data_IF_076548168781
#
_entry.id   IF_076548168781
#
_cell.length_a   1.000
_cell.length_b   1.000
_cell.length_c   1.000
_cell.angle_alpha   90.00
_cell.angle_beta   90.00
_cell.angle_gamma   90.00
#
_symmetry.space_group_name_H-M   'P 1'
#
loop_
_entity.id
_entity.type
_entity.pdbx_description
1 polymer ?
#
# COMPACT_ATOMS: atom_id res chain seq x y z
N UNK A 1 2.71 2.60 -15.67
CA UNK A 1 3.72 1.96 -15.08
C UNK A 1 4.71 2.56 -14.07
N UNK A 2 5.31 1.18 -12.88
CA UNK A 2 5.84 1.90 -12.34
C UNK A 2 7.45 2.38 -12.60
N UNK A 3 7.66 3.01 -11.80
CA UNK A 3 9.50 3.85 -12.10
C UNK A 3 10.26 3.05 -11.27
N UNK A 4 11.67 2.94 -11.14
CA UNK A 4 12.21 2.52 -9.92
C UNK A 4 13.84 3.15 -9.97
N UNK A 5 13.99 3.35 -8.79
CA UNK A 5 15.10 4.85 -8.87
C UNK A 5 15.96 3.99 -7.58
N UNK A 6 17.57 4.24 -8.33
CA UNK A 6 18.61 3.47 -7.32
C UNK A 6 19.71 4.68 -6.86
N UNK A 7 19.54 5.14 -5.19
CA UNK A 7 20.70 5.66 -5.01
C UNK A 7 21.30 5.10 -3.75
N UNK A 8 22.73 5.74 -3.72
CA UNK A 8 23.37 5.18 -2.28
C UNK A 8 23.60 6.26 -1.43
N UNK A 9 23.33 5.93 -0.23
CA UNK A 9 23.30 7.22 0.73
C UNK A 9 23.77 6.63 1.98
N UNK A 10 24.82 7.22 2.93
CA UNK A 10 25.08 6.80 4.39
C UNK A 10 25.32 5.19 3.94
N UNK A 11 26.38 4.36 3.27
CA UNK A 11 26.03 3.24 2.94
C UNK A 11 25.34 2.46 2.37
N UNK A 12 24.39 2.76 2.86
CA UNK A 12 23.09 2.06 2.14
C UNK A 12 22.23 2.02 0.93
N UNK A 13 22.47 1.64 0.14
CA UNK A 13 21.63 1.00 -1.57
C UNK A 13 19.88 1.33 -0.92
N UNK A 14 19.56 2.23 -1.73
CA UNK A 14 18.14 2.78 -1.43
C UNK A 14 17.52 2.50 -2.93
N UNK A 15 16.71 1.99 -3.08
CA UNK A 15 15.69 1.44 -4.18
C UNK A 15 14.30 1.87 -4.16
N UNK A 16 13.78 2.20 -4.86
CA UNK A 16 12.31 2.97 -4.73
C UNK A 16 11.48 2.49 -5.80
N UNK A 17 9.98 1.67 -5.81
CA UNK A 17 9.11 1.68 -6.82
C UNK A 17 8.54 2.44 -6.84
N UNK A 18 7.66 3.56 -7.53
CA UNK A 18 7.12 4.19 -7.78
C UNK A 18 5.79 3.26 -7.96
N UNK A 19 4.68 3.51 -7.41
CA UNK A 19 3.89 2.85 -8.23
C UNK A 19 2.07 3.68 -8.41
N UNK A 20 2.81 4.35 -9.64
CA UNK A 20 1.16 5.67 -10.04
C UNK A 20 0.35 4.79 -10.22
N UNK A 21 -1.02 5.51 -9.66
CA UNK A 21 -2.55 5.04 -9.95
C UNK A 21 -2.39 3.35 -9.80
N UNK A 22 -1.67 2.64 -9.00
CA UNK A 22 -2.15 1.62 -8.66
C UNK A 22 -2.98 1.45 -7.74
N UNK A 23 -3.58 2.44 -7.00
CA UNK A 23 -4.64 2.40 -6.03
C UNK A 23 -5.52 3.76 -6.24
N UNK A 24 -6.17 3.79 -7.67
CA UNK A 24 -7.07 4.58 -7.94
C UNK A 24 -8.68 3.99 -8.43
N UNK A 25 -9.55 4.53 -7.91
CA UNK A 25 -10.79 3.90 -7.73
C UNK A 25 -11.30 3.43 -9.20
N UNK A 26 -10.97 3.87 -10.03
CA UNK A 26 -10.51 3.58 -12.28
C UNK A 26 -10.24 2.04 -12.01
N UNK A 27 -9.24 1.66 -11.52
CA UNK A 27 -8.42 0.63 -11.95
C UNK A 27 -8.94 -0.71 -11.97
N UNK A 28 -8.54 -1.69 -13.22
CA UNK A 28 -8.97 -2.77 -12.79
C UNK A 28 -8.57 -3.75 -11.80
N UNK A 29 -8.66 -4.74 -10.98
CA UNK A 29 -8.06 -5.83 -10.21
C UNK A 29 -7.38 -6.40 -11.45
N UNK A 30 -7.26 -6.45 -12.53
CA UNK A 30 -6.20 -7.38 -13.29
C UNK A 30 -5.29 -6.38 -12.97
N UNK A 31 -5.31 -5.28 -13.62
CA UNK A 31 -4.14 -3.77 -13.37
C UNK A 31 -3.34 -4.18 -12.21
N UNK A 32 -4.22 -3.91 -11.15
CA UNK A 32 -3.76 -3.34 -9.79
C UNK A 32 -2.31 -5.51 -9.42
N UNK A 33 -3.35 -6.16 -9.93
CA UNK A 33 -2.39 -7.86 -9.58
C UNK A 33 -1.02 -7.65 -10.59
N UNK A 34 -1.08 -6.98 -11.67
CA UNK A 34 -0.23 -7.12 -12.89
C UNK A 34 0.80 -6.04 -12.47
N UNK A 35 1.18 -5.01 -11.85
CA UNK A 35 1.53 -3.92 -11.34
C UNK A 35 2.52 -4.55 -10.09
N UNK A 36 1.55 -4.98 -8.95
CA UNK A 36 1.88 -6.12 -7.67
C UNK A 36 2.92 -6.91 -8.29
N UNK A 37 3.06 -7.97 -9.24
CA UNK A 37 3.54 -9.04 -9.10
C UNK A 37 5.16 -8.28 -10.05
N UNK A 38 4.66 -7.33 -10.74
CA UNK A 38 6.19 -6.43 -11.58
C UNK A 38 6.76 -5.85 -10.14
N UNK A 39 6.12 -5.24 -9.06
CA UNK A 39 6.80 -4.29 -8.29
C UNK A 39 7.65 -5.28 -7.09
N UNK A 40 7.25 -6.89 -6.86
CA UNK A 40 7.80 -7.83 -6.33
C UNK A 40 8.89 -8.50 -7.17
N UNK A 41 8.47 -8.18 -8.67
CA UNK A 41 9.58 -8.61 -9.42
C UNK A 41 11.13 -8.11 -9.24
N UNK A 42 10.70 -6.55 -8.84
CA UNK A 42 11.89 -5.67 -8.56
C UNK A 42 12.27 -5.39 -7.65
N UNK A 43 11.05 -5.96 -6.27
CA UNK A 43 11.62 -5.85 -4.63
C UNK A 43 13.15 -7.02 -4.43
N UNK A 44 14.35 -6.54 -4.70
CA UNK A 44 15.39 -7.52 -4.51
C UNK A 44 15.44 -7.33 -2.70
N UNK A 45 15.35 -8.69 -2.37
CA UNK A 45 15.54 -8.65 -0.72
C UNK A 45 14.12 -8.49 0.00
N UNK A 46 12.85 -8.21 -0.73
CA UNK A 46 11.93 -8.07 -0.15
C UNK A 46 11.27 -6.46 0.18
N UNK A 47 10.56 -6.05 0.85
CA UNK A 47 9.76 -4.67 0.84
C UNK A 47 10.54 -4.12 2.76
N UNK A 48 11.59 -3.28 2.40
CA UNK A 48 12.12 -2.82 3.96
C UNK A 48 11.18 -1.54 4.69
N UNK A 49 10.26 -1.05 3.55
CA UNK A 49 9.16 0.10 3.91
C UNK A 49 8.07 0.60 2.97
N UNK A 50 7.16 0.73 3.27
CA UNK A 50 5.76 0.93 2.28
C UNK A 50 5.58 2.81 2.90
N UNK A 51 5.46 3.14 2.02
CA UNK A 51 5.32 4.65 2.27
C UNK A 51 3.85 4.98 1.50
N UNK A 52 2.71 5.64 2.44
CA UNK A 52 1.69 5.95 2.25
C UNK A 52 1.92 7.22 1.78
N UNK A 53 1.59 8.05 0.79
CA UNK A 53 1.68 9.13 0.38
C UNK A 53 0.45 10.31 1.05
N UNK A 54 0.02 10.90 1.44
CA UNK A 54 -0.93 11.64 1.40
C UNK A 54 -0.77 13.04 1.66
N UNK A 55 -1.95 13.64 0.76
CA UNK A 55 -1.64 15.54 0.46
C UNK A 55 -2.30 16.32 1.34
N UNK A 56 -1.33 17.20 2.87
CA UNK A 56 -1.89 18.19 3.66
C UNK A 56 -2.89 19.22 2.72
N UNK A 57 -3.14 19.11 1.34
CA UNK A 57 -3.37 20.37 0.59
C UNK A 57 -4.85 19.73 0.20
N UNK A 58 -4.74 18.60 0.48
CA UNK A 58 -6.40 18.15 -0.15
C UNK A 58 -7.14 17.21 1.23
N UNK A 59 -8.27 17.04 0.77
CA UNK A 59 -9.32 16.19 1.98
C UNK A 59 -8.75 14.83 1.98
N UNK A 60 -8.77 14.50 2.87
CA UNK A 60 -8.35 12.56 2.36
C UNK A 60 -9.44 11.99 2.22
N UNK A 61 -9.63 11.39 1.36
CA UNK A 61 -11.06 10.89 0.53
C UNK A 61 -11.45 9.61 0.73
N UNK A 62 -12.33 8.67 0.56
CA UNK A 62 -12.91 7.34 0.56
C UNK A 62 -10.97 6.39 -0.29
N UNK A 63 -10.92 6.98 -1.51
CA UNK A 63 -9.53 6.31 -1.94
C UNK A 63 -8.59 5.95 -1.33
N UNK A 64 -8.52 6.34 -0.22
CA UNK A 64 -6.99 6.49 0.71
C UNK A 64 -7.35 5.72 1.84
N UNK A 65 -8.82 5.10 1.94
CA UNK A 65 -9.13 4.19 2.84
C UNK A 65 -8.96 2.67 2.07
N UNK A 66 -9.15 3.07 0.41
CA UNK A 66 -9.63 1.52 -0.22
C UNK A 66 -7.89 1.16 -0.55
N UNK A 67 -7.44 1.93 -0.71
CA UNK A 67 -5.59 2.10 -1.22
C UNK A 67 -5.07 0.64 -0.05
N UNK A 68 -5.64 1.41 1.48
CA UNK A 68 -4.86 0.69 2.26
C UNK A 68 -5.24 -0.74 2.60
N UNK A 69 -7.03 -0.52 2.25
CA UNK A 69 -8.23 -1.73 2.35
C UNK A 69 -7.03 -3.05 1.03
N UNK A 70 -6.84 -2.47 -0.09
CA UNK A 70 -6.17 -3.32 -1.18
C UNK A 70 -4.56 -3.70 -0.87
N UNK A 71 -4.27 -3.08 0.18
CA UNK A 71 -2.85 -3.06 0.54
C UNK A 71 -3.01 -4.37 1.53
N UNK A 72 -3.56 -4.83 2.07
CA UNK A 72 -3.81 -5.64 3.64
C UNK A 72 -4.67 -6.88 2.78
N UNK A 73 -5.44 -6.63 1.84
CA UNK A 73 -5.97 -7.79 1.39
C UNK A 73 -4.96 -8.48 0.07
N UNK A 74 -3.78 -7.66 -0.33
CA UNK A 74 -3.03 -8.35 -1.16
C UNK A 74 -1.62 -8.85 0.06
N UNK A 75 -1.06 -8.50 0.95
CA UNK A 75 -0.07 -8.05 1.99
C UNK A 75 -0.60 -8.88 3.15
N UNK A 76 -1.32 -8.98 3.49
CA UNK A 76 -2.04 -9.50 4.87
C UNK A 76 -1.82 -8.01 5.71
N UNK A 77 -2.43 -8.30 7.47
CA UNK A 77 -1.85 -7.01 8.34
C UNK A 77 -0.82 -6.55 8.84
N UNK A 78 -0.05 -7.32 8.43
CA UNK A 78 1.56 -7.64 8.90
C UNK A 78 2.39 -6.41 7.84
N UNK A 79 1.83 -5.99 6.62
CA UNK A 79 2.38 -4.75 5.84
C UNK A 79 2.72 -3.81 6.44
N UNK A 80 1.60 -3.79 7.60
CA UNK A 80 1.41 -2.13 8.17
C UNK A 80 2.21 -1.91 9.07
N UNK A 81 3.20 -3.25 9.33
CA UNK A 81 4.41 -2.87 10.38
C UNK A 81 5.46 -2.38 9.92
N UNK A 82 5.56 -2.70 8.39
CA UNK A 82 6.28 -1.65 7.50
C UNK A 82 6.34 -0.23 6.62
N UNK A 83 4.52 -0.03 6.96
CA UNK A 83 4.24 1.30 6.58
C UNK A 83 4.57 2.63 7.17
N UNK A 84 4.60 3.38 6.45
CA UNK A 84 5.27 4.49 7.23
C UNK A 84 4.60 5.87 6.41
N UNK A 85 3.30 6.58 7.07
CA UNK A 85 2.46 7.40 6.48
C UNK A 85 3.50 9.13 6.09
N UNK A 86 3.62 9.50 4.84
CA UNK A 86 3.94 10.22 4.69
C UNK A 86 2.91 11.36 4.38
N UNK A 87 3.12 12.50 4.91
CA UNK A 87 2.19 13.81 4.82
C UNK A 87 2.65 14.79 3.46
N UNK A 88 2.38 14.97 2.59
CA UNK A 88 3.08 16.21 1.35
C UNK A 88 2.32 17.45 1.90
N UNK A 89 2.92 18.34 1.07
CA UNK A 89 2.89 19.41 1.48
C UNK A 89 2.93 20.40 2.49
N UNK A 90 4.19 20.05 3.38
CA UNK A 90 4.57 20.86 4.40
C UNK A 90 4.98 22.18 4.38
N UNK A 91 4.89 22.79 2.79
CA UNK A 91 5.13 24.16 2.68
C UNK A 91 3.38 24.72 3.19
N UNK A 92 2.29 24.05 2.94
CA UNK A 92 0.99 24.73 3.06
C UNK A 92 0.83 24.72 4.68
N UNK A 93 1.42 23.70 5.56
CA UNK A 93 1.39 23.85 6.81
C UNK A 93 2.59 24.39 7.49
N UNK A 94 3.28 25.04 6.84
CA UNK A 94 4.09 26.23 7.42
C UNK A 94 3.73 27.35 7.20
N UNK A 95 2.96 27.40 5.81
CA UNK A 95 2.03 28.84 5.49
C UNK A 95 1.41 29.25 6.32
N UNK A 96 0.18 28.00 6.74
CA UNK A 96 -0.95 27.99 7.53
C UNK A 96 -0.55 28.20 9.37
N UNK A 97 0.44 28.60 9.10
CA UNK A 97 1.05 28.05 10.79
C UNK A 97 0.88 26.76 11.57
N UNK A 98 0.81 25.62 11.08
CA UNK A 98 -0.35 24.44 11.35
C UNK A 98 0.83 23.59 11.98
N UNK A 99 0.91 22.95 12.45
CA UNK A 99 1.41 21.52 12.61
C UNK A 99 0.59 20.56 11.80
N UNK A 100 1.45 19.02 11.80
CA UNK A 100 0.58 18.07 11.91
C UNK A 100 -0.11 17.65 12.72
N UNK A 101 0.21 18.04 13.91
CA UNK A 101 -1.08 17.22 15.07
C UNK A 101 -2.03 18.49 15.00
N UNK A 102 -1.82 19.51 14.23
CA UNK A 102 -3.58 20.62 14.84
C UNK A 102 -3.78 20.25 13.10
N UNK A 103 -3.49 19.82 11.96
CA UNK A 103 -4.21 19.57 10.84
C UNK A 103 -4.87 17.91 11.13
N UNK A 104 -4.22 16.65 11.67
CA UNK A 104 -4.90 15.96 12.48
C UNK A 104 -5.41 16.32 13.29
N UNK A 105 -5.72 16.90 13.75
CA UNK A 105 -6.60 17.48 15.37
C UNK A 105 -7.90 17.80 14.80
N UNK A 106 -7.91 18.15 13.67
CA UNK A 106 -9.70 19.16 12.98
C UNK A 106 -10.64 17.75 12.51
N UNK A 107 -10.40 17.61 11.34
CA UNK A 107 -11.51 16.41 11.03
C UNK A 107 -10.84 14.93 10.09
N UNK A 108 -10.03 14.58 10.92
CA UNK A 108 -8.94 12.97 10.35
C UNK A 108 -9.81 12.29 10.92
N UNK A 109 -9.81 11.29 9.33
CA UNK A 109 -10.43 10.68 9.34
C UNK A 109 -10.22 9.44 9.80
N UNK A 110 -11.18 8.63 10.67
CA UNK A 110 -11.25 7.42 11.48
C UNK A 110 -10.00 6.55 10.86
N UNK A 111 -10.08 6.27 9.85
CA UNK A 111 -9.25 4.91 9.14
C UNK A 111 -7.80 5.53 9.47
N UNK A 112 -7.67 6.87 9.01
CA UNK A 112 -5.78 7.36 8.79
C UNK A 112 -5.61 7.16 10.85
N UNK A 113 -6.27 7.73 11.71
CA UNK A 113 -5.95 6.84 13.36
C UNK A 113 -5.36 6.02 13.46
N UNK A 114 -6.47 5.01 12.56
CA UNK A 114 -6.42 3.57 12.65
C UNK A 114 -4.78 2.78 11.96
N UNK A 115 -4.65 3.46 10.98
CA UNK A 115 -3.80 3.32 10.18
C UNK A 115 -2.39 3.60 10.98
N UNK A 116 -2.31 5.04 11.76
CA UNK A 116 -0.95 5.10 12.55
C UNK A 116 -1.00 4.82 13.46
N UNK A 117 -2.34 3.85 14.46
CA UNK A 117 -2.02 3.35 15.30
C UNK A 117 -1.41 1.87 15.22
N UNK A 118 -1.76 1.42 13.19
CA UNK A 118 -0.90 0.16 13.35
C UNK A 118 -0.01 0.36 12.94
N UNK A 119 0.74 1.32 12.42
CA UNK A 119 1.70 1.83 11.69
C UNK A 119 2.52 2.08 13.19
N UNK A 120 2.62 2.16 14.25
CA UNK A 120 3.00 2.48 15.44
C UNK A 120 3.61 4.09 15.31
N UNK A 121 2.74 4.75 14.70
CA UNK A 121 2.85 6.20 14.89
C UNK A 121 4.08 6.51 13.88
N UNK A 122 4.28 5.97 13.01
CA UNK A 122 5.12 6.35 12.01
C UNK A 122 4.74 7.09 10.78
N UNK A 123 4.93 8.82 10.95
CA UNK A 123 4.76 9.50 10.22
C UNK A 123 5.81 10.82 9.75
N UNK A 124 5.83 11.27 8.81
CA UNK A 124 6.47 11.98 7.89
C UNK A 124 6.12 13.18 7.66
N UNK A 125 6.49 14.53 7.41
CA UNK A 125 5.80 15.60 6.80
C UNK A 125 7.39 15.40 5.52
N UNK A 126 6.78 15.68 4.21
CA UNK A 126 7.84 16.59 3.62
C UNK A 126 6.95 17.40 2.77
N UNK A 127 7.91 18.66 2.60
CA UNK A 127 7.82 19.58 1.46
C UNK A 127 8.67 19.51 0.03
N UNK A 128 7.74 18.94 -0.78
CA UNK A 128 8.43 18.21 -2.29
C UNK A 128 8.48 20.00 -2.88
N UNK A 129 8.28 21.09 -2.21
CA UNK A 129 8.68 22.28 -3.09
C UNK A 129 9.91 22.74 -2.78
N UNK A 130 10.76 22.77 -1.37
CA UNK A 130 11.09 23.53 -0.87
C UNK A 130 12.83 23.13 -1.79
N UNK A 131 13.24 24.63 -1.56
CA UNK A 131 14.38 24.49 -2.57
C UNK A 131 16.10 24.20 -1.69
N UNK A 132 15.25 24.63 -0.29
CA UNK A 132 16.57 24.69 0.74
C UNK A 132 16.96 23.28 0.94
N UNK A 133 18.44 22.85 0.85
CA UNK A 133 19.10 21.90 0.54
C UNK A 133 19.32 21.22 1.90
N UNK A 134 19.17 21.99 2.86
CA UNK A 134 19.33 21.66 4.62
C UNK A 134 17.97 21.10 5.07
N UNK A 135 16.98 21.77 4.51
CA UNK A 135 15.36 21.15 4.56
C UNK A 135 15.30 19.88 3.85
N UNK A 136 15.79 20.07 2.48
CA UNK A 136 15.65 18.56 2.05
C UNK A 136 16.40 17.64 2.43
N UNK A 137 18.12 17.64 3.50
CA UNK A 137 18.37 16.76 3.65
C UNK A 137 17.85 15.97 5.19
N UNK A 138 16.93 17.14 5.88
CA UNK A 138 17.25 16.60 7.48
C UNK A 138 15.21 16.00 6.89
N UNK A 139 14.71 15.99 5.69
CA UNK A 139 13.34 15.58 5.71
C UNK A 139 13.75 13.87 5.23
N UNK A 140 14.90 14.13 4.41
CA UNK A 140 15.36 13.11 3.88
C UNK A 140 15.96 11.60 4.64
N UNK A 141 16.46 12.52 5.80
CA UNK A 141 17.30 12.10 7.30
C UNK A 141 16.72 11.39 7.91
N UNK A 142 15.36 12.21 8.20
CA UNK A 142 13.90 11.71 9.31
C UNK A 142 13.21 10.18 8.48
N UNK A 143 12.63 10.31 7.33
CA UNK A 143 12.61 9.34 6.39
C UNK A 143 13.10 8.20 6.63
N UNK A 144 14.51 8.32 6.04
CA UNK A 144 15.56 7.39 6.48
C UNK A 144 15.40 6.68 7.77
N UNK A 145 15.33 7.45 8.96
CA UNK A 145 15.66 7.24 10.22
C UNK A 145 14.10 6.06 10.61
N UNK A 146 13.01 6.19 10.45
CA UNK A 146 11.52 5.77 10.30
C UNK A 146 12.37 4.16 9.94
N UNK A 147 12.98 4.18 8.51
CA UNK A 147 12.80 3.14 7.79
C UNK A 147 13.96 2.57 8.69
N UNK A 148 14.96 2.91 9.03
CA UNK A 148 16.09 1.93 10.09
C UNK A 148 15.36 1.41 11.47
N UNK A 149 14.07 2.44 11.82
CA UNK A 149 13.57 1.96 12.95
C UNK A 149 12.70 0.75 12.52
N UNK A 150 12.26 0.58 11.65
CA UNK A 150 11.28 -0.63 11.23
C UNK A 150 12.54 -1.65 11.08
N UNK A 151 13.37 -1.60 10.24
CA UNK A 151 14.62 -2.26 9.90
C UNK A 151 14.88 -2.69 11.66
N UNK A 152 15.36 -2.16 12.51
CA UNK A 152 15.70 -2.30 13.93
C UNK A 152 14.79 -3.62 14.45
N UNK A 153 13.31 -2.73 14.34
CA UNK A 153 12.35 -3.23 15.09
C UNK A 153 12.19 -5.04 14.57
N UNK A 154 12.61 -4.95 13.07
CA UNK A 154 11.98 -6.62 12.61
C UNK A 154 13.20 -7.46 12.04
N UNK A 155 14.57 -7.15 12.86
CA UNK A 155 15.58 -8.14 13.12
C UNK A 155 16.35 -7.48 12.01
N UNK A 156 15.96 -6.58 11.09
CA UNK A 156 16.80 -7.19 9.75
C UNK A 156 16.02 -7.57 8.34
N UNK A 157 14.87 -8.05 9.30
CA UNK A 157 14.14 -9.11 7.86
C UNK A 157 13.20 -7.77 7.50
N UNK A 158 13.31 -7.51 6.05
CA UNK A 158 12.05 -7.25 5.07
C UNK A 158 10.83 -8.13 5.17
N UNK A 159 9.67 -7.16 4.44
CA UNK A 159 8.71 -8.17 4.30
C UNK A 159 8.64 -8.98 2.96
N UNK A 160 8.01 -9.95 3.36
CA UNK A 160 8.06 -11.31 1.98
C UNK A 160 6.66 -12.03 2.14
N UNK A 161 5.97 -12.43 1.35
CA UNK A 161 4.94 -13.43 1.38
C UNK A 161 4.78 -14.66 0.46
N UNK A 162 3.98 -15.59 0.12
CA UNK A 162 3.82 -16.27 -0.27
C UNK A 162 4.11 -16.10 -1.89
N UNK A 163 3.51 -14.71 -2.69
CA UNK A 163 3.95 -14.55 -3.95
C UNK A 163 5.10 -14.23 -4.03
N UNK A 164 6.01 -13.28 -3.06
CA UNK A 164 7.46 -13.06 -2.79
C UNK A 164 8.33 -13.69 -3.51
N UNK A 165 8.10 -14.87 -2.65
CA UNK A 165 8.89 -16.06 -2.64
C UNK A 165 8.52 -16.95 -3.70
N UNK A 166 7.13 -16.84 -4.37
CA UNK A 166 7.28 -17.64 -5.63
C UNK A 166 7.66 -16.92 -6.93
N UNK A 167 7.76 -15.58 -6.95
CA UNK A 167 8.70 -14.79 -7.51
C UNK A 167 9.59 -15.23 -7.94
N UNK A 168 10.11 -15.15 -6.54
CA UNK A 168 12.03 -15.29 -6.57
C UNK A 168 12.71 -16.67 -7.08
N UNK A 169 11.44 -17.92 -6.55
CA UNK A 169 11.81 -19.26 -7.22
C UNK A 169 12.12 -19.40 -8.80
N UNK A 170 10.76 -18.50 -9.26
CA UNK A 170 10.94 -18.28 -10.79
C UNK A 170 11.81 -17.76 -11.79
N UNK A 171 12.11 -16.90 -10.79
CA UNK A 171 13.70 -16.05 -10.86
C UNK A 171 15.05 -16.78 -11.30
N UNK A 172 15.16 -17.61 -9.80
CA UNK A 172 16.20 -18.75 -9.54
C UNK A 172 15.89 -19.58 -10.44
N UNK A 173 15.02 -20.14 -10.70
CA UNK A 173 15.11 -21.33 -11.93
C UNK A 173 15.30 -20.54 -13.37
N UNK A 174 14.87 -19.53 -13.51
CA UNK A 174 15.32 -18.93 -15.19
C UNK A 174 16.77 -18.59 -14.94
N UNK A 175 17.34 -18.09 -13.73
CA UNK A 175 18.88 -17.66 -13.68
C UNK A 175 19.74 -18.73 -13.82
N UNK A 176 19.30 -20.16 -13.40
CA UNK A 176 19.82 -21.49 -13.14
C UNK A 176 19.83 -21.91 -14.57
N UNK A 177 19.04 -21.60 -15.19
CA UNK A 177 18.96 -22.68 -16.42
C UNK A 177 19.75 -21.93 -17.24
N UNK A 178 19.68 -20.71 -17.47
CA UNK A 178 20.50 -19.68 -18.14
C UNK A 178 22.28 -19.83 -18.41
N UNK A 179 22.29 -19.94 -17.04
CA UNK A 179 23.82 -20.47 -16.58
C UNK A 179 24.63 -22.03 -17.03
N UNK A 180 23.13 -22.83 -16.78
CA UNK A 180 23.90 -24.06 -17.27
C UNK A 180 23.73 -23.91 -18.98
N UNK A 181 22.74 -23.48 -19.69
CA UNK A 181 23.05 -23.12 -21.18
C UNK A 181 24.64 -22.58 -21.52
N UNK A 182 24.87 -21.44 -20.75
CA UNK A 182 25.65 -20.88 -21.31
C UNK A 182 27.33 -21.84 -20.81
N UNK A 183 27.49 -22.57 -19.67
CA UNK A 183 28.03 -23.78 -19.69
C UNK A 183 28.10 -24.63 -21.06
N UNK A 184 27.74 -25.00 -21.30
CA UNK A 184 27.48 -26.25 -22.36
C UNK A 184 27.72 -25.31 -23.64
N UNK A 185 28.36 -25.97 -24.55
CA UNK A 185 28.52 -26.44 -25.81
C UNK A 185 27.73 -26.70 -27.05
N UNK A 186 26.32 -25.73 -26.95
CA UNK A 186 25.32 -25.61 -27.89
C UNK A 186 25.68 -24.56 -28.61
N UNK A 187 24.84 -25.04 -29.75
CA UNK A 187 25.39 -23.82 -31.18
C UNK A 187 24.14 -22.19 -30.08
N UNK A 188 24.37 -21.74 -30.70
CA UNK A 188 23.97 -20.17 -30.50
C UNK A 188 22.69 -19.82 -31.00
N UNK A 189 22.19 -20.18 -31.69
CA UNK A 189 20.61 -21.09 -32.53
C UNK A 189 20.49 -20.84 -31.36
N UNK A 190 20.70 -22.62 -30.92
CA UNK A 190 20.13 -23.35 -30.37
C UNK A 190 19.81 -22.78 -28.48
N UNK A 191 20.66 -22.24 -28.05
CA UNK A 191 20.51 -21.47 -27.32
C UNK A 191 19.87 -20.51 -26.64
N UNK A 192 20.01 -19.44 -28.16
CA UNK A 192 19.04 -19.13 -28.12
C UNK A 192 17.71 -19.43 -27.90
N UNK A 193 17.15 -20.04 -28.53
CA UNK A 193 15.84 -20.57 -28.61
C UNK A 193 15.45 -21.34 -27.66
N UNK A 194 16.34 -21.95 -26.54
CA UNK A 194 16.38 -22.69 -25.34
C UNK A 194 15.63 -21.08 -24.40
N UNK A 195 16.85 -20.21 -24.01
CA UNK A 195 16.39 -18.83 -23.56
C UNK A 195 15.19 -18.42 -23.92
N UNK A 196 14.61 -18.29 -24.99
CA UNK A 196 13.21 -17.85 -25.41
C UNK A 196 11.96 -18.70 -24.91
N UNK A 197 12.49 -19.91 -24.82
CA UNK A 197 11.54 -20.58 -24.57
C UNK A 197 11.32 -20.72 -22.39
N UNK A 198 12.80 -20.85 -22.51
CA UNK A 198 12.39 -20.36 -20.69
C UNK A 198 11.83 -19.20 -20.53
N UNK A 199 12.15 -18.14 -20.78
CA UNK A 199 11.50 -16.58 -20.46
C UNK A 199 10.00 -16.82 -21.14
N UNK A 200 9.54 -17.66 -22.02
CA UNK A 200 8.52 -17.53 -22.05
C UNK A 200 7.78 -18.21 -20.99
N UNK A 201 7.61 -19.67 -20.74
CA UNK A 201 7.47 -20.10 -19.47
C UNK A 201 7.50 -19.16 -18.41
N UNK A 202 8.69 -18.41 -17.99
CA UNK A 202 8.90 -17.44 -16.81
C UNK A 202 7.16 -16.25 -16.96
N UNK A 203 7.62 -15.96 -18.21
CA UNK A 203 6.44 -15.07 -18.22
C UNK A 203 4.83 -15.32 -18.01
N UNK A 204 4.75 -16.85 -18.46
CA UNK A 204 3.54 -17.28 -18.18
C UNK A 204 3.09 -17.65 -16.39
N UNK A 205 4.15 -17.90 -15.63
CA UNK A 205 4.27 -18.17 -14.27
C UNK A 205 3.99 -17.05 -13.78
N UNK A 206 4.39 -16.07 -14.14
CA UNK A 206 4.14 -14.52 -13.41
C UNK A 206 2.83 -14.37 -13.83
N UNK A 207 2.12 -14.21 -15.01
CA UNK A 207 0.92 -14.08 -15.59
C UNK A 207 -0.29 -15.20 -14.77
N UNK A 208 -0.04 -16.58 -14.19
CA UNK A 208 -0.91 -17.10 -13.40
C UNK A 208 -0.76 -16.08 -12.12
N UNK A 209 0.28 -15.64 -11.42
CA UNK A 209 0.75 -15.45 -10.06
C UNK A 209 -0.07 -13.96 -10.51
N UNK A 210 -0.75 -13.22 -11.27
CA UNK A 210 -1.53 -12.51 -11.00
C UNK A 210 -2.48 -12.39 -11.18
N UNK A 211 -3.07 -13.86 -12.08
CA UNK A 211 -4.49 -13.72 -12.12
C UNK A 211 -4.95 -14.45 -10.59
N UNK A 212 -4.14 -15.07 -9.85
CA UNK A 212 -4.47 -15.70 -8.31
C UNK A 212 -4.95 -14.30 -7.86
N UNK A 213 -3.83 -13.33 -7.55
CA UNK A 213 -3.57 -12.03 -6.66
C UNK A 213 -5.21 -11.37 -7.60
N UNK A 214 -5.54 -11.62 -8.54
CA UNK A 214 -6.63 -10.67 -8.96
C UNK A 214 -7.96 -10.86 -8.19
N UNK A 215 -8.08 -12.51 -8.37
CA UNK A 215 -8.53 -13.27 -7.94
C UNK A 215 -9.20 -12.75 -6.30
N UNK A 216 -7.74 -13.00 -5.17
CA UNK A 216 -7.60 -12.98 -4.20
C UNK A 216 -8.80 -11.44 -3.65
N UNK A 217 -7.91 -10.47 -4.95
CA UNK A 217 -8.96 -9.20 -4.47
C UNK A 217 -10.16 -9.12 -5.00
N UNK A 218 -10.92 -9.94 -5.85
CA UNK A 218 -12.12 -9.82 -6.12
C UNK A 218 -12.77 -10.55 -4.89
N UNK A 219 -12.46 -11.73 -4.50
CA UNK A 219 -12.73 -11.88 -3.15
C UNK A 219 -12.82 -11.42 -2.08
N UNK A 220 -11.64 -10.48 -1.54
CA UNK A 220 -11.79 -9.33 -0.55
C UNK A 220 -12.74 -8.41 -0.90
N UNK A 221 -12.88 -7.49 -2.22
CA UNK A 221 -14.26 -6.92 -2.32
C UNK A 221 -15.00 -7.20 -1.98
N UNK A 222 -15.92 -8.39 -2.72
CA UNK A 222 -17.07 -8.57 -2.08
C UNK A 222 -17.32 -9.47 -0.90
N UNK A 223 -16.28 -9.98 0.05
CA UNK A 223 -16.37 -9.97 1.10
C UNK A 223 -16.99 -8.81 1.67
N UNK A 224 -15.94 -7.57 1.59
CA UNK A 224 -16.54 -6.06 2.13
C UNK A 224 -17.80 -5.44 2.13
N UNK A 225 -17.85 -6.23 0.78
CA UNK A 225 -19.79 -5.37 0.44
C UNK A 225 -20.77 -6.25 1.17
N UNK A 226 -20.52 -7.33 1.02
CA UNK A 226 -21.03 -8.36 2.23
C UNK A 226 -21.05 -7.56 3.68
N UNK A 227 -20.10 -7.71 3.98
CA UNK A 227 -19.93 -7.07 5.77
C UNK A 227 -20.56 -5.61 5.50
N UNK A 228 -20.59 -4.78 4.10
CA UNK A 228 -21.09 -3.31 4.88
C UNK A 228 -22.57 -3.80 5.06
N UNK A 229 -23.11 -4.31 3.26
CA UNK A 229 -24.71 -5.02 3.72
C UNK A 229 -25.25 -5.24 5.02
N UNK A 230 -24.31 -5.95 5.79
CA UNK A 230 -24.61 -6.80 7.15
C UNK A 230 -24.83 -6.00 8.23
N UNK A 231 -23.68 -4.86 8.17
CA UNK A 231 -23.67 -3.97 9.07
C UNK A 231 -24.88 -2.97 8.78
N UNK A 232 -24.97 -2.02 7.52
CA UNK A 232 -25.93 -1.47 7.22
C UNK A 232 -27.35 -1.98 7.65
N UNK A 233 -27.84 -2.97 7.72
CA UNK A 233 -29.13 -4.49 7.81
C UNK A 233 -29.12 -4.13 9.58
N UNK A 234 -28.00 -4.54 9.75
CA UNK A 234 -28.17 -4.15 11.54
C UNK A 234 -28.30 -3.26 12.17
N UNK A 235 -27.89 -1.89 11.52
CA UNK A 235 -27.72 -0.24 11.92
C UNK A 235 -29.35 0.01 11.70
N UNK A 236 -30.01 -0.77 11.16
CA UNK A 236 -31.57 -0.50 10.63
C UNK A 236 -32.62 -1.19 11.30
N UNK A 237 -32.28 -2.18 11.58
CA UNK A 237 -32.80 -2.68 12.95
C UNK A 237 -32.51 -2.21 14.15
N UNK A 238 -31.70 -2.04 14.45
CA UNK A 238 -31.14 -1.07 15.82
C UNK A 238 -32.01 0.33 15.89
N UNK A 239 -31.95 1.02 14.84
CA UNK A 239 -32.82 2.22 14.52
C UNK A 239 -34.11 2.20 14.85
N UNK A 240 -34.79 1.25 13.89
CA UNK A 240 -36.17 0.88 14.28
C UNK A 240 -37.13 0.86 15.76
N UNK A 241 -35.37 -0.40 16.11
CA UNK A 241 -36.25 -0.59 17.43
C UNK A 241 -35.89 0.66 18.45
N UNK A 242 -34.97 1.18 18.19
CA UNK A 242 -34.87 2.57 19.24
C UNK A 242 -36.07 3.95 18.87
N UNK A 243 -36.65 3.68 17.83
CA UNK A 243 -38.05 4.44 17.15
C UNK A 243 -39.20 3.74 18.17
N UNK A 244 -39.22 2.57 18.51
CA UNK A 244 -40.51 1.69 19.19
C UNK A 244 -40.65 1.65 20.69
N UNK A 245 -39.54 2.57 21.41
CA UNK A 245 -38.90 2.69 22.39
C UNK A 245 -39.02 3.87 23.24
N UNK A 246 -39.03 5.29 22.12
CA UNK A 246 -39.80 6.77 22.81
C UNK A 246 -41.15 7.01 22.83
N UNK A 247 -41.12 7.07 24.04
CA UNK A 247 -42.65 7.28 24.01
C UNK A 247 -43.35 8.38 23.92
N UNK A 248 -44.46 8.44 22.87
CA UNK A 248 -45.41 9.57 22.33
C UNK A 248 -45.07 10.85 23.62
N UNK A 249 -44.93 12.40 23.32
CA UNK A 249 -45.42 12.97 24.37
C UNK A 249 -46.91 13.29 24.27
N UNK A 250 -47.62 13.25 25.69
CA UNK A 250 -49.11 13.13 26.03
C UNK A 250 -49.50 14.04 25.19
N UNK A 251 -50.33 14.08 24.28
CA UNK A 251 -51.34 14.84 23.27
C UNK A 251 -52.55 15.61 24.48
N UNK A 252 -52.12 16.79 24.86
CA UNK A 252 -53.02 17.52 26.07
C UNK A 252 -53.65 17.85 25.00
N UNK A 253 -55.26 17.87 25.04
CA UNK A 253 -56.53 18.88 24.63
C UNK A 253 -56.33 19.85 24.84
N UNK A 254 -56.37 20.67 23.76
CA UNK A 254 -56.33 21.99 24.02
C UNK A 254 -58.38 22.23 24.48
N UNK A 255 -57.99 22.76 25.51
CA UNK A 255 -59.21 23.12 25.94
C UNK A 255 -59.83 24.59 24.91
N UNK A 256 -60.33 24.22 24.11
CA UNK A 256 -61.17 25.38 23.52
C UNK A 256 -62.34 26.31 24.46
N UNK A 257 -61.86 27.42 25.28
CA UNK A 257 -62.57 28.33 25.87
C UNK A 257 -61.90 29.87 25.57
#
# INVERSE_FOLDING_TARGET
MSDTWSCAKDDHKINVIDTPGLFDLSVSAEYISKEIVRCLTLAEGGIHAVLLVLSARTRITQEEENTLRTLQALFGSQILDYVIVVFTGGDVLEECKETLEDYLGRDCPTFIKEVMRMSSNRKVVIDNKTHDEGKKAEQVHKLLSLVDDIRRSKCGEAYTDDTYHMIKEESEKLRKHHEELESKNYSEECAAEMKNQSLILYKENLKQMSEQLEKKLKDAAEAQEKALSKMTQENNELNLALKIHIPLPPITPCNIL
#
